data_IF_154505561608
#
_entry.id   IF_154505561608
#
_cell.length_a   1.000
_cell.length_b   1.000
_cell.length_c   1.000
_cell.angle_alpha   90.00
_cell.angle_beta   90.00
_cell.angle_gamma   90.00
#
_symmetry.space_group_name_H-M   'P 1'
#
loop_
_entity.id
_entity.type
_entity.pdbx_description
1 polymer ?
#
# COMPACT_ATOMS: atom_id res chain seq x y z
N UNK A 1 7.13 -20.32 10.55
CA UNK A 1 6.36 -19.09 10.29
C UNK A 1 5.17 -19.18 11.40
N UNK A 2 3.78 -20.11 10.69
CA UNK A 2 2.52 -20.63 11.09
C UNK A 2 3.04 -20.98 12.12
N UNK A 3 3.73 -21.41 13.65
CA UNK A 3 4.08 -22.16 14.73
C UNK A 3 3.90 -20.46 15.24
N UNK A 4 5.16 -19.81 15.24
CA UNK A 4 5.25 -18.31 15.86
C UNK A 4 3.88 -17.36 15.94
N UNK A 5 3.21 -17.54 15.06
CA UNK A 5 1.83 -16.64 15.08
C UNK A 5 0.95 -17.34 15.81
N UNK A 6 0.95 -18.46 16.65
CA UNK A 6 0.17 -19.23 17.93
C UNK A 6 -0.01 -19.24 18.91
N UNK A 7 0.89 -18.52 19.39
CA UNK A 7 1.60 -17.66 20.77
C UNK A 7 0.79 -16.59 20.89
N UNK A 8 -0.02 -16.60 21.75
CA UNK A 8 -0.51 -15.36 23.16
C UNK A 8 0.59 -14.23 22.53
N UNK A 9 -0.25 -13.07 22.37
CA UNK A 9 0.45 -11.84 22.14
C UNK A 9 1.12 -11.37 20.21
N UNK A 10 1.38 -12.49 19.64
CA UNK A 10 2.20 -12.73 18.40
C UNK A 10 1.62 -11.71 17.60
N UNK A 11 0.53 -11.32 17.27
CA UNK A 11 0.10 -10.17 16.86
C UNK A 11 0.25 -9.12 17.21
N UNK A 12 0.65 -8.66 18.45
CA UNK A 12 0.68 -7.73 18.99
C UNK A 12 2.17 -6.99 19.15
N UNK A 13 2.83 -8.17 18.97
CA UNK A 13 4.79 -7.75 18.12
C UNK A 13 4.63 -7.02 16.86
N UNK A 14 5.33 -5.96 17.30
CA UNK A 14 5.43 -4.90 15.68
C UNK A 14 6.21 -5.64 15.03
N UNK A 15 7.21 -6.58 15.23
CA UNK A 15 8.46 -7.34 14.28
C UNK A 15 7.38 -8.59 13.40
N UNK A 16 6.03 -8.94 14.40
CA UNK A 16 6.04 -10.04 13.38
C UNK A 16 5.73 -9.99 12.10
N UNK A 17 4.78 -8.40 11.81
CA UNK A 17 4.71 -7.72 10.39
C UNK A 17 5.77 -7.58 9.35
N UNK A 18 7.53 -7.30 9.88
CA UNK A 18 8.02 -7.30 9.47
C UNK A 18 8.59 -8.98 8.76
N UNK A 19 8.48 -9.45 10.12
CA UNK A 19 8.67 -11.47 9.49
C UNK A 19 7.66 -11.99 8.61
N UNK A 20 6.82 -11.64 8.63
CA UNK A 20 5.71 -11.88 7.36
C UNK A 20 5.66 -11.13 6.37
N UNK A 21 6.40 -9.75 5.74
CA UNK A 21 6.67 -9.00 5.05
C UNK A 21 7.89 -9.97 4.30
N UNK A 22 9.06 -10.32 4.83
CA UNK A 22 10.14 -10.87 4.83
C UNK A 22 10.00 -12.12 4.07
N UNK A 23 9.00 -12.57 4.53
CA UNK A 23 8.65 -13.67 3.96
C UNK A 23 7.84 -14.09 3.08
N UNK A 24 7.75 -13.09 1.91
CA UNK A 24 6.70 -12.79 1.16
C UNK A 24 5.00 -12.53 1.10
N UNK A 25 4.82 -12.16 2.76
CA UNK A 25 3.74 -11.60 2.85
C UNK A 25 3.54 -9.64 2.15
N UNK A 26 2.31 -10.09 1.67
CA UNK A 26 1.39 -8.42 0.91
C UNK A 26 0.27 -7.95 1.54
N UNK A 27 0.40 -6.74 1.60
CA UNK A 27 -0.69 -6.06 2.06
C UNK A 27 -1.83 -6.26 0.79
N UNK A 28 -3.45 -6.20 2.04
CA UNK A 28 -4.65 -6.60 1.14
C UNK A 28 -5.47 -5.63 1.13
N UNK A 29 -6.01 -5.89 -0.44
CA UNK A 29 -6.83 -4.45 -0.54
C UNK A 29 -6.33 -3.17 -1.05
N UNK A 30 -5.11 -2.83 0.25
CA UNK A 30 -4.40 -1.28 0.14
C UNK A 30 -3.29 -1.46 1.05
N UNK A 31 -2.19 -0.65 0.12
CA UNK A 31 -1.14 -0.33 0.72
C UNK A 31 -0.97 1.07 0.90
N UNK A 32 -0.32 1.48 2.76
CA UNK A 32 -0.22 2.95 2.89
C UNK A 32 1.90 2.93 2.13
N UNK A 33 1.91 4.46 1.70
CA UNK A 33 2.99 4.65 1.16
C UNK A 33 3.41 5.91 1.29
N UNK A 34 4.06 6.47 2.86
CA UNK A 34 5.15 7.93 2.95
C UNK A 34 5.88 8.13 2.22
N UNK A 35 5.63 9.09 1.76
CA UNK A 35 6.66 10.05 1.01
C UNK A 35 7.05 10.99 1.56
N UNK A 36 8.33 11.26 2.03
CA UNK A 36 8.77 12.08 2.92
C UNK A 36 10.27 13.66 1.67
N UNK A 37 9.29 14.33 1.18
CA UNK A 37 10.40 15.34 0.34
C UNK A 37 10.50 15.81 0.73
N UNK A 38 12.07 16.54 1.19
CA UNK A 38 12.92 17.24 1.67
C UNK A 38 13.34 18.10 0.57
N UNK A 39 13.78 19.61 0.08
CA UNK A 39 14.45 20.62 -0.07
C UNK A 39 15.69 20.42 0.28
N UNK A 40 16.90 19.98 0.11
CA UNK A 40 18.12 20.06 0.64
C UNK A 40 19.09 20.70 -0.31
N UNK A 41 18.72 21.83 -1.42
CA UNK A 41 18.68 22.16 -2.31
C UNK A 41 18.87 23.59 -2.17
N UNK A 42 19.88 24.44 -2.71
CA UNK A 42 20.00 26.11 -2.42
C UNK A 42 18.53 26.79 -3.16
N UNK A 43 17.65 26.14 -3.76
CA UNK A 43 17.04 26.73 -4.72
C UNK A 43 15.17 25.83 -4.60
N UNK A 44 14.31 26.81 -4.96
CA UNK A 44 12.61 25.94 -4.62
C UNK A 44 13.07 24.96 -5.79
N UNK A 45 12.22 24.12 -5.13
CA UNK A 45 12.05 22.58 -5.38
C UNK A 45 10.55 22.84 -5.91
N UNK A 46 10.10 22.42 -6.59
CA UNK A 46 8.59 22.13 -7.09
C UNK A 46 8.41 20.81 -7.69
N UNK A 47 7.65 20.14 -6.95
CA UNK A 47 7.11 18.75 -7.66
C UNK A 47 5.76 19.06 -8.11
N UNK A 48 5.96 18.09 -9.30
CA UNK A 48 4.79 18.55 -10.54
C UNK A 48 3.86 17.56 -10.41
N UNK A 49 4.32 16.26 -10.06
CA UNK A 49 3.60 15.28 -10.83
C UNK A 49 4.35 14.17 -9.35
N UNK A 50 3.27 13.04 -9.21
CA UNK A 50 3.72 11.86 -8.43
C UNK A 50 2.62 10.48 -9.04
N UNK A 51 3.41 9.63 -9.94
CA UNK A 51 2.36 8.88 -10.44
C UNK A 51 2.97 7.62 -10.55
N UNK A 52 2.37 6.10 -10.74
CA UNK A 52 2.40 5.00 -10.28
C UNK A 52 2.96 4.51 -12.15
N UNK A 53 4.04 4.09 -11.73
CA UNK A 53 4.94 3.74 -13.11
C UNK A 53 4.96 2.41 -13.26
N UNK A 54 5.22 1.39 -14.58
CA UNK A 54 5.99 -0.02 -13.92
C UNK A 54 4.78 -0.72 -13.93
N UNK A 55 3.81 -0.76 -13.79
CA UNK A 55 2.43 -1.37 -13.73
C UNK A 55 2.64 -2.71 -13.77
N UNK A 56 2.58 -3.82 -13.34
CA UNK A 56 1.96 -5.30 -13.56
C UNK A 56 0.73 -5.49 -12.94
N UNK A 57 -0.15 -6.22 -13.59
CA UNK A 57 -1.69 -6.71 -12.96
C UNK A 57 -1.60 -7.96 -12.93
N UNK A 58 -1.37 -8.85 -11.91
CA UNK A 58 -1.67 -10.23 -12.22
C UNK A 58 -3.25 -10.47 -11.35
N UNK A 59 -3.69 -11.65 -11.81
CA UNK A 59 -4.61 -12.61 -10.63
C UNK A 59 -4.13 -12.39 -9.54
N UNK A 60 -5.63 -12.16 -8.32
CA UNK A 60 -5.15 -12.15 -6.93
C UNK A 60 -4.59 -13.36 -6.63
N UNK A 61 -3.41 -13.44 -5.41
CA UNK A 61 -3.05 -14.59 -4.90
C UNK A 61 -3.72 -15.60 -4.25
N UNK A 62 -3.75 -16.80 -3.72
CA UNK A 62 -4.32 -17.81 -3.39
C UNK A 62 -3.89 -18.91 -2.25
N UNK A 63 -2.60 -18.15 -1.70
CA UNK A 63 -2.27 -18.34 -1.04
C UNK A 63 -2.48 -18.97 0.72
N UNK A 64 -1.83 -17.94 1.32
CA UNK A 64 -2.47 -17.95 2.69
C UNK A 64 -2.89 -16.40 3.20
N UNK A 65 -4.21 -16.15 3.85
CA UNK A 65 -4.41 -14.92 4.20
C UNK A 65 -4.22 -14.92 5.90
N UNK A 66 -3.57 -14.05 6.26
CA UNK A 66 -4.06 -13.63 7.90
C UNK A 66 -4.71 -12.34 7.94
N UNK A 67 -5.76 -12.91 9.05
CA UNK A 67 -7.03 -11.52 9.17
C UNK A 67 -6.49 -10.99 10.28
N UNK A 68 -5.93 -9.90 10.19
CA UNK A 68 -5.63 -8.86 11.17
C UNK A 68 -6.09 -7.65 11.39
N UNK A 69 -5.75 -6.99 12.15
CA UNK A 69 -6.70 -5.38 12.32
C UNK A 69 -5.02 -4.74 11.99
N UNK A 70 -5.18 -3.78 10.99
CA UNK A 70 -4.58 -2.87 10.34
C UNK A 70 -4.31 -1.60 11.37
N UNK A 71 -3.04 -0.99 11.25
CA UNK A 71 -2.94 -0.24 12.38
C UNK A 71 -3.14 0.99 11.83
N UNK A 72 -3.44 1.93 12.36
CA UNK A 72 -3.93 3.57 11.71
C UNK A 72 -2.53 4.43 13.28
N UNK A 73 -1.70 5.18 12.53
CA UNK A 73 -1.41 5.90 13.32
C UNK A 73 -1.91 7.73 12.62
N UNK A 74 -2.49 8.54 13.24
CA UNK A 74 -2.98 9.72 12.57
C UNK A 74 -1.46 10.63 12.81
N UNK A 75 -0.98 10.95 11.24
CA UNK A 75 0.00 12.56 11.25
C UNK A 75 -0.43 13.00 9.76
N UNK A 76 -0.48 14.30 10.08
CA UNK A 76 -0.65 15.87 9.20
C UNK A 76 0.03 15.30 8.54
N UNK A 77 -0.91 14.85 7.26
CA UNK A 77 -0.14 14.63 5.86
C UNK A 77 -1.40 14.53 4.74
N UNK A 78 -0.37 14.63 3.48
CA UNK A 78 -1.43 14.93 2.19
C UNK A 78 -1.79 13.44 1.88
N UNK A 79 -3.78 13.39 2.02
CA UNK A 79 -3.97 12.13 2.31
C UNK A 79 -4.20 12.16 0.49
N UNK A 80 -3.65 11.07 -0.24
CA UNK A 80 -3.68 10.60 -1.47
C UNK A 80 -4.24 8.90 -1.80
N UNK A 81 -4.83 8.92 -2.89
CA UNK A 81 -5.08 7.45 -3.36
C UNK A 81 -4.89 7.34 -4.83
N UNK A 82 -4.80 5.78 -4.92
CA UNK A 82 -4.27 5.42 -6.27
C UNK A 82 -5.13 4.38 -6.47
N UNK A 83 -6.18 4.19 -7.41
CA UNK A 83 -6.93 2.87 -7.62
C UNK A 83 -6.35 2.00 -9.11
N UNK A 84 -5.90 1.39 -8.59
CA UNK A 84 -4.88 0.38 -9.65
C UNK A 84 -5.89 -0.31 -10.64
N UNK A 85 -6.79 -0.52 -10.46
CA UNK A 85 -7.93 -1.10 -11.37
C UNK A 85 -7.75 -0.31 -12.45
N UNK A 86 -7.74 1.20 -12.55
CA UNK A 86 -8.21 2.14 -13.43
C UNK A 86 -7.20 1.62 -14.69
N UNK A 87 -7.32 1.74 -15.71
CA UNK A 87 -6.55 1.78 -16.83
C UNK A 87 -5.49 2.42 -17.28
N UNK A 88 -5.25 3.38 -16.48
CA UNK A 88 -4.63 4.33 -16.39
C UNK A 88 -4.56 5.19 -14.67
N UNK A 89 -3.98 4.43 -14.00
CA UNK A 89 -4.23 5.45 -12.22
C UNK A 89 -3.93 6.09 -12.62
N UNK A 90 -4.72 7.21 -11.89
CA UNK A 90 -3.50 8.81 -11.41
C UNK A 90 -3.91 8.90 -9.69
N UNK A 91 -3.14 9.43 -9.12
CA UNK A 91 -3.12 10.41 -7.85
C UNK A 91 -4.34 10.91 -7.61
N UNK A 92 -5.40 10.70 -6.82
CA UNK A 92 -6.33 11.64 -6.39
C UNK A 92 -6.18 11.92 -4.84
N UNK A 93 -6.78 13.39 -4.86
CA UNK A 93 -7.11 13.49 -3.18
C UNK A 93 -7.90 12.77 -2.89
N UNK A 94 -8.23 12.63 -1.73
CA UNK A 94 -9.06 11.99 -1.05
C UNK A 94 -10.43 12.20 -1.13
N UNK A 95 -10.70 13.74 -0.78
CA UNK A 95 -11.87 13.94 -0.92
C UNK A 95 -12.31 14.96 -2.29
N UNK A 96 -11.81 14.86 -3.33
CA UNK A 96 -12.25 15.14 -4.61
C UNK A 96 -12.38 14.64 -5.92
N UNK A 97 -11.63 13.42 -5.80
CA UNK A 97 -11.88 12.51 -6.44
C UNK A 97 -10.97 12.56 -8.10
N UNK A 98 -10.25 13.99 -7.88
CA UNK A 98 -9.89 14.52 -9.07
C UNK A 98 -8.20 14.18 -8.98
N UNK A 99 -7.44 14.36 -10.06
CA UNK A 99 -6.39 14.61 -9.98
C UNK A 99 -5.20 15.20 -9.41
N UNK A 100 -4.79 14.86 -8.16
CA UNK A 100 -4.03 15.97 -7.69
C UNK A 100 -3.37 16.93 -8.35
N UNK A 101 -2.56 16.45 -9.08
CA UNK A 101 -1.37 17.40 -9.77
C UNK A 101 -1.67 17.93 -11.22
N UNK A 102 -3.16 17.64 -11.29
CA UNK A 102 -3.64 18.29 -12.32
C UNK A 102 -3.71 20.27 -11.87
N UNK A 103 -4.09 19.95 -10.80
CA UNK A 103 -4.32 20.96 -10.22
C UNK A 103 -3.50 21.72 -9.22
N UNK A 104 -2.49 21.14 -8.49
CA UNK A 104 -2.18 21.48 -7.53
C UNK A 104 -0.35 21.09 -7.76
N UNK A 105 0.61 21.68 -7.42
CA UNK A 105 1.91 22.21 -7.45
C UNK A 105 2.45 22.19 -5.77
N UNK A 106 3.54 21.25 -5.77
CA UNK A 106 3.74 21.50 -4.10
C UNK A 106 5.29 22.25 -4.52
N UNK A 107 5.52 23.56 -3.86
CA UNK A 107 6.67 24.06 -3.95
C UNK A 107 6.87 23.71 -2.27
N UNK A 108 8.92 23.41 -2.17
CA UNK A 108 9.38 23.52 -1.06
C UNK A 108 10.65 24.47 -1.16
N UNK A 109 10.50 24.91 -0.08
CA UNK A 109 11.77 26.19 -0.16
C UNK A 109 12.56 25.45 0.55
N UNK A 110 13.99 26.29 0.31
CA UNK A 110 15.42 25.40 1.52
C UNK A 110 15.27 25.39 2.79
N UNK A 111 15.31 23.56 3.25
CA UNK A 111 15.15 23.37 4.42
C UNK A 111 13.49 22.49 4.92
N UNK A 112 12.72 23.09 4.12
CA UNK A 112 11.18 22.27 3.90
C UNK A 112 10.98 21.31 3.65
N UNK A 113 9.99 20.31 4.25
CA UNK A 113 9.61 19.34 4.25
C UNK A 113 7.93 19.06 3.66
N UNK A 114 7.43 18.05 2.58
CA UNK A 114 6.80 17.76 2.67
C UNK A 114 6.16 16.23 2.94
N UNK A 115 5.34 15.81 3.56
CA UNK A 115 4.98 14.55 4.10
C UNK A 115 3.62 13.73 2.39
N UNK A 116 3.47 13.46 1.99
CA UNK A 116 2.58 12.97 1.21
C UNK A 116 2.09 11.45 1.92
N UNK A 117 1.01 10.96 1.99
CA UNK A 117 0.45 9.53 2.40
C UNK A 117 -0.39 8.99 1.58
N UNK A 118 0.54 8.07 0.44
CA UNK A 118 -0.53 7.51 -0.73
C UNK A 118 -1.27 6.13 -0.05
N UNK A 119 -2.27 5.84 -0.78
CA UNK A 119 -3.11 4.45 -0.57
C UNK A 119 -3.17 4.39 -1.87
N UNK A 120 -2.40 3.30 -2.22
CA UNK A 120 -2.48 1.99 -3.70
C UNK A 120 -3.85 1.16 -3.26
N UNK A 121 -4.65 1.30 -3.99
CA UNK A 121 -6.00 0.14 -4.06
C UNK A 121 -5.81 -0.61 -4.89
N UNK A 122 -6.38 -1.76 -4.95
CA UNK A 122 -6.72 -2.76 -5.95
C UNK A 122 -7.95 -3.52 -5.45
N UNK A 123 -9.12 -4.02 -6.02
CA UNK A 123 -10.29 -4.65 -5.96
C UNK A 123 -10.28 -5.81 -6.93
N UNK A 124 -9.34 -6.06 -7.81
CA UNK A 124 -9.21 -7.08 -8.21
C UNK A 124 -8.15 -7.61 -8.69
N UNK A 125 -6.77 -6.84 -8.88
CA UNK A 125 -5.71 -7.75 -9.10
C UNK A 125 -5.00 -8.29 -7.95
N UNK A 126 -3.75 -8.68 -8.58
CA UNK A 126 -2.53 -9.02 -7.44
C UNK A 126 -1.66 -7.71 -8.42
N UNK A 127 -1.47 -6.61 -8.03
CA UNK A 127 -0.29 -5.42 -8.49
C UNK A 127 0.88 -4.96 -7.85
N UNK A 128 2.05 -4.71 -9.08
CA UNK A 128 3.43 -4.65 -8.62
C UNK A 128 3.46 -3.25 -9.19
N UNK A 129 4.23 -2.09 -9.07
CA UNK A 129 3.96 -0.90 -9.43
C UNK A 129 5.36 -0.26 -8.62
N UNK A 130 5.88 0.89 -9.27
CA UNK A 130 6.78 2.19 -8.40
C UNK A 130 5.97 3.41 -8.48
N UNK A 131 6.86 4.36 -7.93
CA UNK A 131 5.99 6.17 -7.94
C UNK A 131 6.96 6.41 -8.71
N UNK A 132 6.66 7.66 -9.58
CA UNK A 132 7.57 7.94 -10.51
C UNK A 132 7.25 9.88 -10.27
N UNK A 133 8.70 10.36 -9.59
CA UNK A 133 8.12 11.89 -8.79
C UNK A 133 8.68 12.46 -9.84
N UNK A 134 8.20 13.60 -10.43
CA UNK A 134 8.51 14.45 -11.28
C UNK A 134 8.49 15.95 -10.72
N UNK A 135 9.89 16.54 -10.91
CA UNK A 135 9.97 17.69 -10.26
C UNK A 135 10.91 18.92 -11.28
N UNK A 136 10.72 19.61 -10.57
CA UNK A 136 11.49 21.21 -11.35
C UNK A 136 12.55 21.58 -10.13
N UNK A 137 13.72 21.73 -10.44
CA UNK A 137 14.72 22.45 -9.65
C UNK A 137 15.92 23.39 -10.95
N UNK A 138 15.87 24.49 -10.49
CA UNK A 138 16.86 25.19 -11.13
C UNK A 138 16.32 25.54 -12.67
N UNK A 139 15.13 25.44 -12.74
CA UNK A 139 14.87 25.75 -13.88
C UNK A 139 14.85 23.71 -14.67
N UNK A 140 15.02 23.09 -14.54
CA UNK A 140 15.49 22.22 -14.96
C UNK A 140 14.11 21.02 -14.45
N UNK A 141 13.46 20.59 -15.37
CA UNK A 141 12.63 18.87 -15.08
C UNK A 141 13.55 17.70 -14.78
N UNK A 142 13.29 17.02 -13.77
CA UNK A 142 13.98 15.56 -13.59
C UNK A 142 12.77 15.01 -12.91
N UNK A 143 13.34 13.59 -12.69
CA UNK A 143 12.62 12.63 -12.74
C UNK A 143 13.29 11.32 -11.88
N UNK A 144 12.26 11.22 -10.50
CA UNK A 144 13.03 9.94 -9.79
C UNK A 144 11.76 9.18 -9.45
N UNK A 145 12.80 7.81 -9.55
CA UNK A 145 11.71 6.55 -9.46
C UNK A 145 11.65 6.07 -7.54
N UNK A 146 10.86 5.98 -6.96
CA UNK A 146 10.30 5.53 -5.54
C UNK A 146 9.81 4.24 -6.22
N UNK A 147 10.52 3.14 -5.22
CA UNK A 147 9.95 1.81 -4.96
C UNK A 147 10.44 1.44 -3.28
N UNK A 148 10.10 0.21 -2.96
CA UNK A 148 10.34 -0.37 -2.00
C UNK A 148 11.70 -0.85 -1.54
N UNK A 149 12.89 -0.30 -1.20
CA UNK A 149 13.93 -0.65 -1.07
C UNK A 149 14.79 -1.38 -2.26
N UNK A 150 14.33 -1.80 -3.98
CA UNK A 150 15.01 -2.15 -4.53
C UNK A 150 13.12 -3.16 -5.39
N UNK A 151 12.40 -2.90 -4.85
CA UNK A 151 11.21 -4.33 -4.92
C UNK A 151 9.92 -2.87 -5.38
N UNK A 152 9.50 -3.83 -6.52
CA UNK A 152 8.10 -2.81 -6.42
C UNK A 152 7.41 -2.50 -5.28
N UNK A 153 6.44 -1.87 -4.81
CA UNK A 153 5.07 -1.86 -4.30
C UNK A 153 4.52 -2.91 -4.44
N UNK A 154 3.58 -3.55 -3.65
CA UNK A 154 3.09 -4.56 -3.16
C UNK A 154 2.00 -4.99 -3.03
N UNK A 155 0.61 -4.68 -3.57
CA UNK A 155 -1.04 -4.88 -2.86
C UNK A 155 -1.89 -5.74 -3.86
N UNK A 156 -2.23 -6.79 -3.18
CA UNK A 156 -3.27 -7.66 -3.30
C UNK A 156 -4.62 -7.40 -3.73
N UNK A 157 -5.59 -7.49 -4.72
CA UNK A 157 -6.76 -7.43 -3.67
C UNK A 157 -7.35 -9.14 -3.47
N UNK A 158 -8.61 -9.11 -2.43
CA UNK A 158 -9.31 -10.64 -1.95
C UNK A 158 -9.70 -11.37 -3.20
N UNK A 159 -8.97 -13.03 -2.80
CA UNK A 159 -9.36 -13.40 -4.09
C UNK A 159 -10.64 -14.36 -3.16
N UNK A 160 -12.00 -14.04 -4.21
CA UNK A 160 -13.69 -13.87 -3.46
C UNK A 160 -13.79 -15.17 -4.73
N UNK A 161 -14.39 -15.98 -4.03
CA UNK A 161 -15.37 -16.71 -4.86
C UNK A 161 -16.84 -16.22 -4.72
N UNK A 162 -17.36 -15.57 -5.82
CA UNK A 162 -18.76 -14.80 -6.43
C UNK A 162 -19.67 -15.81 -5.98
N UNK A 163 -19.97 -16.75 -6.39
CA UNK A 163 -21.06 -17.64 -6.16
C UNK A 163 -21.83 -18.08 -4.63
N UNK A 164 -20.24 -17.97 -3.67
CA UNK A 164 -20.87 -18.54 -2.67
C UNK A 164 -20.25 -17.00 -1.75
N UNK A 165 -20.46 -15.57 -2.36
CA UNK A 165 -19.46 -14.61 -1.37
C UNK A 165 -18.15 -15.05 -0.18
N UNK A 166 -17.40 -15.75 -0.64
CA UNK A 166 -16.59 -16.28 0.50
C UNK A 166 -15.09 -16.22 -0.18
N UNK A 167 -13.70 -16.15 0.86
CA UNK A 167 -13.09 -16.05 0.72
C UNK A 167 -12.25 -17.07 -0.35
N UNK A 168 -11.27 -17.27 -1.21
CA UNK A 168 -10.94 -18.80 -1.94
C UNK A 168 -9.51 -18.58 -1.76
N UNK A 169 -9.03 -18.71 -0.88
CA UNK A 169 -7.58 -19.18 0.15
C UNK A 169 -7.12 -20.56 0.27
N UNK A 170 -6.06 -20.87 0.19
CA UNK A 170 -5.48 -22.42 0.29
C UNK A 170 -5.88 -22.71 2.08
N UNK A 171 -5.69 -21.63 2.81
CA UNK A 171 -5.96 -21.38 4.03
C UNK A 171 -6.13 -19.99 4.52
N UNK A 172 -6.84 -19.78 6.04
CA UNK A 172 -7.01 -18.25 6.15
C UNK A 172 -6.51 -18.71 7.76
N UNK A 173 -5.71 -17.77 8.88
CA UNK A 173 -5.40 -17.62 9.64
C UNK A 173 -6.20 -16.66 10.42
N UNK A 174 -7.03 -16.38 11.71
CA UNK A 174 -7.62 -15.71 12.60
C UNK A 174 -7.41 -15.04 13.62
N UNK A 175 -7.08 -14.17 14.00
CA UNK A 175 -6.83 -13.62 15.47
C UNK A 175 -7.81 -13.88 16.55
N UNK A 176 -7.08 -14.61 17.51
CA UNK A 176 -8.05 -14.65 18.56
C UNK A 176 -7.76 -13.84 19.57
N UNK A 177 -8.58 -13.68 20.90
CA UNK A 177 -8.93 -12.86 21.76
C UNK A 177 -7.41 -12.51 22.45
N UNK A 178 -6.47 -13.48 22.49
CA UNK A 178 -4.92 -13.11 23.41
C UNK A 178 -4.15 -12.57 22.08
N UNK A 179 -4.71 -12.14 20.54
CA UNK A 179 -3.54 -11.88 19.47
C UNK A 179 -2.86 -12.71 18.95
N UNK A 180 -3.27 -14.39 19.65
CA UNK A 180 -2.30 -15.42 18.48
C UNK A 180 -3.55 -15.42 17.46
N UNK A 181 -3.22 -16.21 16.46
CA UNK A 181 -3.58 -16.57 15.16
C UNK A 181 -4.33 -18.34 15.06
N UNK A 182 -4.93 -18.35 14.41
CA UNK A 182 -5.94 -19.73 14.53
C UNK A 182 -6.04 -19.97 12.99
N UNK A 183 -5.90 -21.11 12.24
CA UNK A 183 -5.87 -21.31 11.19
C UNK A 183 -7.34 -22.05 11.37
N UNK A 184 -8.14 -21.71 10.36
CA UNK A 184 -9.69 -21.57 9.93
C UNK A 184 -10.07 -23.26 9.34
N UNK A 185 -10.55 -23.66 10.28
CA UNK A 185 -10.61 -25.52 9.64
C UNK A 185 -11.31 -25.38 8.42
N UNK A 186 -12.18 -24.75 7.69
CA UNK A 186 -12.43 -24.41 6.40
C UNK A 186 -12.33 -23.37 5.67
N UNK A 187 -11.23 -22.64 4.97
CA UNK A 187 -11.47 -21.54 4.47
C UNK A 187 -12.20 -20.82 3.50
N UNK A 188 -12.90 -21.89 2.98
CA UNK A 188 -13.86 -21.34 1.88
C UNK A 188 -15.55 -21.24 2.46
N UNK A 189 -15.37 -20.92 3.55
CA UNK A 189 -16.48 -21.09 4.45
C UNK A 189 -16.49 -19.43 5.41
N UNK A 190 -15.07 -18.92 5.17
CA UNK A 190 -15.06 -17.67 5.77
C UNK A 190 -15.77 -16.37 4.97
N UNK A 191 -16.64 -16.07 5.33
CA UNK A 191 -17.40 -14.76 4.36
C UNK A 191 -16.66 -13.46 4.11
N UNK A 192 -16.84 -12.85 3.45
CA UNK A 192 -16.29 -11.27 3.04
C UNK A 192 -17.00 -10.37 3.54
N UNK A 193 -16.93 -9.87 4.69
CA UNK A 193 -17.44 -8.95 5.53
C UNK A 193 -17.40 -7.15 5.00
#
# INVERSE_FOLDING_TARGET
MAQLLKVPDAIANPDMFKEIRAAGGVDLNEISIKIIASNTHGSLLRILDIEPVSLVRNPPLDGTMFLMPTHQGIDDSIPLVINLDDPMPLTRAIDEGMSFFDYYTVSLKTGEQQVFDFKAETARYDALFALNVVYLIDGQKKQQTIDNNGHPFHVVAPRIDQASATYSYQRIYEMQTDFSMKEVPDPHRVAVR
#
